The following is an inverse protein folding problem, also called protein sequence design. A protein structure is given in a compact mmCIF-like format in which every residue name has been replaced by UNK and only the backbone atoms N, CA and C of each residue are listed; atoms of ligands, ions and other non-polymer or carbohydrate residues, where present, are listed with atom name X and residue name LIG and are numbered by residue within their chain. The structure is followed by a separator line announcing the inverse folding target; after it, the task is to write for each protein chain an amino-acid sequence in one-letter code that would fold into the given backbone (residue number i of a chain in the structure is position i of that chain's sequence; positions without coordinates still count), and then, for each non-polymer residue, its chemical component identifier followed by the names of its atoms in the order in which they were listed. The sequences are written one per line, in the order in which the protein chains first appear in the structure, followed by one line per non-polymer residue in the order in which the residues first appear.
data_IF_661993035870
#
_entry.id   IF_661993035870
#
_cell.length_a   1.000
_cell.length_b   1.000
_cell.length_c   1.000
_cell.angle_alpha   90.00
_cell.angle_beta   90.00
_cell.angle_gamma   90.00
#
_symmetry.space_group_name_H-M   'P 1'
#
loop_
_entity.id
_entity.type
_entity.pdbx_description
1 polymer ?
#
# COMPACT_ATOMS: atom_id res chain seq x y z
N UNK A 1 -39.49 70.01 -19.57
CA UNK A 1 -38.79 68.82 -19.35
C UNK A 1 -38.15 68.93 -17.96
N UNK A 2 -38.64 68.63 -16.82
CA UNK A 2 -38.35 68.67 -15.10
C UNK A 2 -37.16 67.48 -14.93
N UNK A 3 -35.60 68.36 -14.60
CA UNK A 3 -34.62 67.43 -14.51
C UNK A 3 -34.73 67.33 -12.98
N UNK A 4 -35.40 65.85 -12.54
CA UNK A 4 -35.09 65.62 -10.83
C UNK A 4 -33.83 65.43 -10.21
N UNK A 5 -33.18 66.35 -9.48
CA UNK A 5 -32.30 65.90 -9.21
C UNK A 5 -32.61 64.96 -7.84
N UNK A 6 -31.36 64.16 -8.45
CA UNK A 6 -30.99 62.81 -7.45
C UNK A 6 -30.75 62.99 -5.93
N UNK A 7 -31.40 62.87 -5.02
CA UNK A 7 -30.58 63.55 -3.95
C UNK A 7 -28.87 62.50 -3.32
N UNK A 8 -28.44 63.52 -3.33
CA UNK A 8 -26.64 62.79 -2.97
C UNK A 8 -27.20 62.00 -1.39
N UNK A 9 -27.02 60.91 -1.03
CA UNK A 9 -27.31 59.91 -0.22
C UNK A 9 -25.79 60.72 0.67
N UNK A 10 -25.86 61.23 1.61
CA UNK A 10 -25.06 61.36 2.75
C UNK A 10 -24.62 60.77 3.50
N UNK A 11 -23.78 59.64 3.55
CA UNK A 11 -22.87 59.15 4.29
C UNK A 11 -22.00 59.86 5.04
N UNK A 12 -22.35 59.42 6.77
CA UNK A 12 -21.32 60.03 7.57
C UNK A 12 -20.13 59.44 7.19
N UNK A 13 -18.99 59.92 7.40
CA UNK A 13 -17.91 59.19 7.03
C UNK A 13 -17.11 58.47 8.26
N UNK A 14 -17.76 58.49 9.50
CA UNK A 14 -17.68 57.31 10.40
C UNK A 14 -17.94 56.67 9.74
N UNK A 15 -19.44 55.76 8.93
CA UNK A 15 -20.11 54.84 8.87
C UNK A 15 -19.12 54.12 7.55
N UNK A 16 -18.51 54.87 6.42
CA UNK A 16 -17.33 54.78 5.90
C UNK A 16 -16.04 54.44 6.16
N UNK A 17 -15.84 54.87 7.37
CA UNK A 17 -14.83 54.21 8.09
C UNK A 17 -15.05 53.01 8.57
N UNK A 18 -15.70 52.93 9.46
CA UNK A 18 -16.20 51.83 10.02
C UNK A 18 -16.44 50.43 8.76
N UNK A 19 -17.04 50.32 8.00
CA UNK A 19 -17.02 49.21 6.58
C UNK A 19 -15.99 49.33 6.17
N UNK A 20 -14.97 50.15 5.73
CA UNK A 20 -13.66 49.89 5.67
C UNK A 20 -12.95 49.01 6.49
N UNK A 21 -12.95 49.26 7.88
CA UNK A 21 -12.26 48.44 8.95
C UNK A 21 -13.14 47.40 9.15
N UNK A 22 -14.01 46.86 9.09
CA UNK A 22 -14.71 46.03 8.93
C UNK A 22 -14.33 44.76 7.84
N UNK A 23 -14.19 45.45 6.51
CA UNK A 23 -13.72 44.66 5.44
C UNK A 23 -12.13 44.18 5.71
N UNK A 24 -11.81 45.55 5.93
CA UNK A 24 -10.10 45.28 6.38
C UNK A 24 -9.55 44.38 7.25
N UNK A 25 -10.67 44.28 8.65
CA UNK A 25 -10.51 43.35 9.54
C UNK A 25 -11.05 41.56 9.08
N UNK A 26 -12.30 41.89 8.11
CA UNK A 26 -12.41 40.50 7.95
C UNK A 26 -11.44 39.65 6.42
N UNK A 27 -10.28 41.11 5.97
CA UNK A 27 -10.03 40.40 5.25
C UNK A 27 -8.24 40.15 5.35
N UNK A 28 -7.79 40.85 6.46
CA UNK A 28 -6.99 39.92 7.68
C UNK A 28 -7.46 38.59 8.40
N UNK A 29 -8.67 38.53 8.82
CA UNK A 29 -9.24 36.98 9.49
C UNK A 29 -9.20 36.35 7.95
N UNK A 30 -9.74 36.35 7.49
CA UNK A 30 -9.62 35.29 6.01
C UNK A 30 -8.13 34.84 5.58
N UNK A 31 -7.22 36.07 5.50
CA UNK A 31 -5.72 35.55 5.44
C UNK A 31 -4.90 34.67 6.23
N UNK A 32 -5.60 34.80 7.21
CA UNK A 32 -5.06 33.84 8.74
C UNK A 32 -5.24 32.86 8.81
N UNK A 33 -6.77 32.52 8.45
CA UNK A 33 -7.57 31.25 8.58
C UNK A 33 -6.86 30.65 7.37
N UNK A 34 -7.23 31.38 6.05
CA UNK A 34 -6.20 30.54 4.92
C UNK A 34 -4.95 30.44 4.88
N UNK A 35 -3.83 31.16 5.77
CA UNK A 35 -2.45 30.45 6.00
C UNK A 35 -2.62 29.00 7.04
N UNK A 36 -3.70 29.28 8.09
CA UNK A 36 -3.56 28.23 8.88
C UNK A 36 -4.05 26.81 8.13
N UNK A 37 -5.03 27.20 7.36
CA UNK A 37 -5.56 25.67 6.58
C UNK A 37 -4.92 25.29 5.77
N UNK A 38 -3.57 26.14 5.07
CA UNK A 38 -2.50 26.09 4.22
C UNK A 38 -1.68 24.95 5.00
N UNK A 39 -0.76 25.71 6.01
CA UNK A 39 -0.10 24.78 6.80
C UNK A 39 -0.75 23.61 7.22
N UNK A 40 -2.07 23.50 7.80
CA UNK A 40 -2.24 21.87 8.50
C UNK A 40 -2.60 20.82 7.35
N UNK A 41 -2.55 21.41 6.31
CA UNK A 41 -3.05 20.73 4.86
C UNK A 41 -1.70 20.53 4.08
N UNK A 42 -0.41 21.17 4.32
CA UNK A 42 0.97 20.95 4.29
C UNK A 42 1.29 20.37 5.23
N UNK A 43 1.28 20.38 6.54
CA UNK A 43 1.80 19.16 7.83
C UNK A 43 1.07 17.37 6.85
N UNK A 44 -0.18 17.78 6.65
CA UNK A 44 -0.78 16.65 6.19
C UNK A 44 -0.65 15.83 5.14
N UNK A 45 0.25 16.93 4.02
CA UNK A 45 0.41 16.62 2.42
C UNK A 45 1.95 15.78 3.30
N UNK A 46 3.13 16.35 4.02
CA UNK A 46 4.12 15.77 4.09
C UNK A 46 4.01 14.29 4.69
N UNK A 47 2.99 14.34 6.32
CA UNK A 47 3.04 12.66 6.02
C UNK A 47 2.47 11.87 5.66
N UNK A 48 1.87 11.67 4.24
CA UNK A 48 1.40 11.42 3.60
C UNK A 48 2.26 11.17 2.53
N UNK A 49 3.30 12.05 2.11
CA UNK A 49 4.36 11.51 1.39
C UNK A 49 5.48 10.48 1.80
N UNK A 50 5.68 10.71 3.77
CA UNK A 50 6.78 9.55 4.17
C UNK A 50 5.31 8.42 3.46
N UNK A 51 4.56 8.30 4.34
CA UNK A 51 3.68 7.17 4.23
C UNK A 51 3.86 6.60 3.00
N UNK A 52 3.73 7.25 1.72
CA UNK A 52 3.80 6.73 0.68
C UNK A 52 4.98 6.06 0.20
N UNK A 53 6.55 6.35 0.99
CA UNK A 53 7.91 6.32 0.75
C UNK A 53 7.17 5.04 1.40
N UNK A 54 7.20 4.58 2.59
CA UNK A 54 6.73 3.21 3.11
C UNK A 54 6.24 2.61 2.41
N UNK A 55 5.53 2.87 1.88
CA UNK A 55 4.63 2.36 0.89
C UNK A 55 4.75 1.54 -0.21
N UNK A 56 5.83 2.55 -0.80
CA UNK A 56 6.97 1.73 -2.10
C UNK A 56 7.76 0.90 -1.47
N UNK A 57 8.40 1.26 -0.41
CA UNK A 57 9.52 0.33 0.37
C UNK A 57 8.59 -1.21 0.38
N UNK A 58 7.19 -0.72 1.34
CA UNK A 58 6.79 -2.53 1.42
C UNK A 58 6.09 -3.35 0.26
N UNK A 59 5.74 -2.18 -0.82
CA UNK A 59 5.40 -2.79 -1.89
C UNK A 59 7.38 -3.60 -2.85
N UNK A 60 7.69 -3.19 -2.42
CA UNK A 60 8.86 -4.02 -2.81
C UNK A 60 9.61 -5.15 -2.54
N UNK A 61 9.30 -5.13 -1.02
CA UNK A 61 9.25 -6.32 0.01
C UNK A 61 8.34 -7.53 -0.43
N UNK A 62 7.16 -7.14 -0.70
CA UNK A 62 6.21 -8.04 -0.61
C UNK A 62 6.38 -8.77 -2.29
N UNK A 63 6.91 -7.91 -3.34
CA UNK A 63 6.93 -8.62 -4.48
C UNK A 63 8.13 -9.46 -4.31
N UNK A 64 9.10 -9.39 -3.98
CA UNK A 64 10.65 -10.42 -4.06
C UNK A 64 10.00 -11.28 -2.72
N UNK A 65 9.29 -11.21 -1.85
CA UNK A 65 8.55 -12.43 -1.02
C UNK A 65 7.57 -12.90 -1.96
N UNK A 66 6.80 -12.59 -2.53
CA UNK A 66 5.93 -13.10 -4.14
C UNK A 66 7.17 -14.35 -4.81
N UNK A 67 8.24 -13.73 -5.30
CA UNK A 67 9.02 -14.65 -5.81
C UNK A 67 9.57 -15.74 -5.05
N UNK A 68 10.01 -15.31 -3.88
CA UNK A 68 10.50 -16.50 -3.10
C UNK A 68 9.98 -17.90 -2.60
N UNK A 69 8.26 -17.14 -2.39
CA UNK A 69 7.51 -18.42 -2.30
C UNK A 69 7.32 -19.05 -3.18
N UNK A 70 7.00 -18.30 -4.56
CA UNK A 70 6.94 -19.10 -6.02
C UNK A 70 7.70 -20.03 -5.98
N UNK A 71 8.70 -19.66 -6.18
CA UNK A 71 10.34 -20.57 -6.49
C UNK A 71 10.27 -21.70 -5.60
N UNK A 72 10.31 -21.53 -4.14
CA UNK A 72 9.99 -22.24 -3.09
C UNK A 72 8.87 -23.11 -3.46
N UNK A 73 7.97 -22.79 -3.48
CA UNK A 73 6.99 -23.71 -3.94
C UNK A 73 7.13 -24.53 -5.25
N UNK A 74 7.60 -23.98 -6.25
CA UNK A 74 7.58 -24.97 -7.12
C UNK A 74 8.72 -25.90 -6.83
N UNK A 75 10.01 -25.36 -6.43
CA UNK A 75 11.06 -26.48 -5.90
C UNK A 75 10.38 -27.40 -5.59
N UNK A 76 9.59 -27.34 -4.27
CA UNK A 76 9.16 -28.34 -3.50
C UNK A 76 7.79 -29.19 -4.36
N UNK A 77 7.52 -28.74 -5.31
CA UNK A 77 6.25 -29.48 -5.61
C UNK A 77 7.21 -30.27 -6.76
N UNK A 78 8.38 -30.08 -7.33
CA UNK A 78 9.58 -31.26 -8.59
C UNK A 78 9.73 -31.83 -7.34
N UNK A 79 10.48 -31.80 -6.13
CA UNK A 79 11.11 -32.89 -5.14
C UNK A 79 10.49 -34.18 -5.28
N UNK A 80 11.38 -35.17 -5.57
CA UNK A 80 10.39 -36.48 -5.39
C UNK A 80 11.46 -36.84 -4.58
N UNK A 81 10.74 -38.96 -3.91
CA UNK A 81 12.20 -39.58 -3.37
C UNK A 81 13.33 -40.13 -3.94
N UNK A 82 12.91 -39.68 -4.66
CA UNK A 82 14.57 -39.99 -5.74
C UNK A 82 15.52 -39.33 -6.18
N UNK A 83 14.68 -37.62 -6.23
CA UNK A 83 15.67 -36.84 -6.47
C UNK A 83 16.07 -35.46 -5.28
N UNK A 84 15.99 -36.38 -4.04
CA UNK A 84 15.71 -35.40 -3.07
C UNK A 84 17.16 -35.10 -2.13
N UNK A 85 17.66 -35.91 -2.42
CA UNK A 85 19.38 -36.25 -1.79
C UNK A 85 20.01 -35.34 -3.05
N UNK A 86 20.30 -34.91 -3.94
CA UNK A 86 20.58 -34.14 -5.41
C UNK A 86 20.05 -32.69 -4.88
N UNK A 87 18.88 -32.19 -4.80
CA UNK A 87 17.78 -31.13 -4.62
C UNK A 87 18.20 -30.73 -3.59
N UNK A 88 18.13 -31.04 -2.51
CA UNK A 88 17.99 -31.24 -0.49
C UNK A 88 18.98 -29.54 -0.05
N UNK A 89 19.75 -28.99 -0.66
CA UNK A 89 20.93 -28.22 -0.73
C UNK A 89 20.27 -26.82 -1.31
N UNK A 90 19.82 -27.00 -2.69
CA UNK A 90 19.53 -26.01 -3.23
C UNK A 90 18.03 -25.43 -2.63
N UNK A 91 16.91 -26.49 -2.15
CA UNK A 91 15.66 -25.94 -1.69
C UNK A 91 16.16 -25.19 -0.50
N UNK A 92 17.04 -25.51 0.60
CA UNK A 92 17.62 -24.90 1.67
C UNK A 92 18.02 -23.32 1.47
N UNK A 93 18.73 -23.49 0.11
CA UNK A 93 19.15 -22.01 -0.43
C UNK A 93 18.05 -21.10 -0.50
N UNK A 94 16.59 -21.43 -1.11
CA UNK A 94 15.96 -21.29 -1.31
C UNK A 94 14.90 -20.49 0.23
N UNK A 95 14.68 -21.58 0.99
CA UNK A 95 13.93 -21.31 2.55
C UNK A 95 15.12 -20.26 3.10
N UNK A 96 16.11 -20.38 2.63
CA UNK A 96 16.87 -19.32 3.68
C UNK A 96 16.69 -17.68 3.14
N UNK A 97 15.92 -17.49 1.75
CA UNK A 97 15.59 -16.47 1.04
C UNK A 97 14.15 -15.81 1.46
N UNK A 98 13.58 -16.60 2.62
CA UNK A 98 12.78 -16.47 2.97
C UNK A 98 12.52 -15.44 4.40
N UNK A 99 12.28 -14.32 3.93
CA UNK A 99 12.28 -13.15 4.66
C UNK A 99 11.73 -12.58 5.94
N UNK A 100 10.22 -13.46 5.90
CA UNK A 100 9.08 -12.38 6.87
C UNK A 100 8.80 -14.45 7.30
N UNK A 101 8.46 -14.55 8.25
CA UNK A 101 8.13 -15.34 9.57
C UNK A 101 9.28 -16.88 9.85
N UNK A 102 10.26 -15.75 10.63
CA UNK A 102 11.14 -17.05 10.80
C UNK A 102 10.74 -17.86 11.89
N UNK A 103 9.71 -18.53 12.40
CA UNK A 103 9.48 -19.42 12.80
C UNK A 103 8.77 -20.55 11.71
N UNK A 104 8.51 -20.61 10.24
CA UNK A 104 8.25 -20.85 9.50
C UNK A 104 9.46 -21.70 8.64
N UNK A 105 9.77 -20.54 8.49
CA UNK A 105 11.23 -20.67 7.76
C UNK A 105 12.43 -21.88 8.46
N UNK A 106 12.40 -21.41 10.26
CA UNK A 106 12.75 -22.63 10.75
C UNK A 106 12.59 -24.34 10.55
N UNK A 107 10.75 -23.92 11.01
CA UNK A 107 10.54 -25.25 10.66
C UNK A 107 10.77 -25.63 8.98
N UNK A 108 10.71 -25.43 8.30
CA UNK A 108 11.03 -25.45 7.16
C UNK A 108 12.44 -26.12 6.60
N UNK A 109 13.60 -25.29 7.36
CA UNK A 109 14.68 -25.73 7.59
C UNK A 109 14.92 -27.34 8.10
N UNK A 110 14.47 -27.09 9.07
CA UNK A 110 14.09 -28.53 10.09
C UNK A 110 13.46 -29.75 9.00
N UNK A 111 12.29 -29.66 8.69
CA UNK A 111 12.31 -30.66 7.73
C UNK A 111 12.28 -31.20 6.88
N UNK A 112 13.02 -30.03 5.73
CA UNK A 112 13.97 -30.35 4.46
C UNK A 112 15.50 -31.22 5.17
N UNK A 113 15.82 -30.55 6.29
CA UNK A 113 17.14 -31.49 6.30
C UNK A 113 16.84 -32.87 6.87
N UNK A 114 15.81 -33.05 7.33
CA UNK A 114 15.07 -34.11 7.93
C UNK A 114 14.80 -35.24 7.00
N UNK A 115 14.33 -34.51 5.83
CA UNK A 115 13.81 -35.86 4.82
C UNK A 115 15.00 -36.36 4.31
N UNK A 116 14.48 -37.48 3.57
CA UNK A 116 15.32 -38.72 2.84
C UNK A 116 14.29 -39.15 2.27
N UNK A 117 14.92 -40.06 0.90
CA UNK A 117 14.30 -40.99 0.17
C UNK A 117 13.32 -41.77 1.02
N UNK A 118 13.54 -42.37 2.05
CA UNK A 118 12.85 -43.15 2.97
C UNK A 118 11.82 -42.55 3.94
N UNK A 119 11.77 -41.40 4.05
CA UNK A 119 10.15 -41.30 4.71
C UNK A 119 9.99 -39.63 3.93
N UNK A 120 10.07 -39.55 2.34
CA UNK A 120 9.69 -38.10 1.84
C UNK A 120 8.35 -38.26 1.63
N UNK A 121 7.22 -38.87 1.60
CA UNK A 121 6.08 -38.55 1.64
C UNK A 121 5.40 -38.50 2.51
N UNK A 122 6.00 -38.35 4.21
CA UNK A 122 5.61 -38.12 5.44
C UNK A 122 6.31 -36.59 5.68
N UNK A 123 7.78 -36.20 5.34
CA UNK A 123 7.94 -35.00 5.24
C UNK A 123 7.49 -34.16 4.18
N UNK A 124 7.23 -34.11 3.11
CA UNK A 124 6.46 -33.33 2.27
C UNK A 124 5.27 -32.98 2.46
N UNK A 125 3.73 -33.76 3.47
CA UNK A 125 2.76 -33.17 3.96
C UNK A 125 3.23 -32.30 4.82
N UNK A 126 4.24 -32.37 6.19
CA UNK A 126 4.70 -31.74 6.93
C UNK A 126 4.73 -30.32 6.10
N UNK A 127 6.01 -30.56 4.98
CA UNK A 127 6.56 -29.08 4.44
C UNK A 127 5.73 -28.68 4.05
N UNK A 128 4.42 -29.00 3.21
CA UNK A 128 3.07 -28.57 2.42
C UNK A 128 2.42 -27.55 3.34
N UNK A 129 2.80 -28.28 4.48
CA UNK A 129 1.42 -27.88 5.53
C UNK A 129 2.12 -26.22 6.34
N UNK A 130 3.34 -26.48 6.29
CA UNK A 130 4.20 -25.00 6.80
C UNK A 130 4.37 -23.98 5.45
N UNK A 131 4.78 -24.08 3.96
CA UNK A 131 4.44 -23.73 2.83
C UNK A 131 2.92 -22.92 2.97
N UNK A 132 1.56 -23.87 3.15
CA UNK A 132 0.59 -22.94 3.39
C UNK A 132 0.25 -21.98 4.35
N UNK A 133 0.97 -21.88 5.61
CA UNK A 133 1.09 -21.40 6.65
C UNK A 133 1.89 -20.41 5.87
N UNK A 134 3.19 -20.58 5.25
CA UNK A 134 3.78 -19.05 4.36
C UNK A 134 2.95 -18.05 3.93
N UNK A 135 2.07 -18.80 2.84
CA UNK A 135 1.35 -18.44 2.12
C UNK A 135 -0.08 -17.30 2.55
N UNK A 136 -0.31 -18.17 4.05
CA UNK A 136 -1.37 -17.63 4.66
C UNK A 136 -0.85 -16.04 5.26
N UNK A 137 0.25 -16.05 5.78
CA UNK A 137 0.93 -14.65 6.49
C UNK A 137 1.11 -14.04 5.44
N UNK A 138 1.75 -13.97 4.36
CA UNK A 138 1.95 -13.60 2.87
C UNK A 138 0.64 -13.39 2.36
N UNK A 139 -0.52 -13.76 2.24
CA UNK A 139 -1.59 -13.29 2.10
C UNK A 139 -2.16 -11.89 3.20
N UNK A 140 -1.63 -12.00 4.06
CA UNK A 140 -2.41 -11.21 5.47
C UNK A 140 -1.29 -9.89 5.12
N UNK A 141 0.05 -9.91 4.63
CA UNK A 141 0.68 -9.09 4.30
C UNK A 141 0.06 -8.05 3.01
N UNK A 142 -0.01 -8.86 2.51
CA UNK A 142 -0.85 -7.98 1.25
C UNK A 142 -2.01 -7.20 1.61
N UNK A 143 -3.04 -7.83 2.15
CA UNK A 143 -4.19 -7.57 2.92
C UNK A 143 -3.86 -5.82 3.78
N UNK A 144 -3.05 -6.15 4.79
CA UNK A 144 -2.58 -5.18 5.69
C UNK A 144 -2.31 -3.59 4.69
N UNK A 145 -1.43 -4.11 3.37
CA UNK A 145 -0.79 -3.12 2.67
C UNK A 145 -2.09 -2.56 1.57
N UNK A 146 -2.75 -3.46 0.85
CA UNK A 146 -4.11 -2.54 0.71
C UNK A 146 -5.23 -1.85 1.50
N UNK A 147 -5.22 -2.00 2.72
CA UNK A 147 -5.69 -1.58 3.63
C UNK A 147 -5.18 -0.24 4.16
N UNK A 148 -3.49 -0.12 4.07
CA UNK A 148 -3.06 1.50 3.92
C UNK A 148 -3.26 2.05 2.49
N UNK A 149 -3.31 1.35 1.56
CA UNK A 149 -3.48 2.20 0.00
C UNK A 149 -4.89 2.71 0.30
N UNK A 150 -5.93 1.90 1.15
CA UNK A 150 -7.28 2.51 1.62
C UNK A 150 -7.26 3.85 1.68
N UNK A 151 -6.61 3.89 3.73
CA UNK A 151 -6.72 4.85 4.26
C UNK A 151 -5.85 5.96 3.59
N UNK A 152 -4.87 5.96 3.16
CA UNK A 152 -3.98 6.92 2.07
C UNK A 152 -4.91 7.36 1.27
N UNK A 153 -5.72 6.60 0.55
CA UNK A 153 -6.32 7.24 -0.97
C UNK A 153 -7.30 8.13 -0.51
N UNK A 154 -8.40 7.82 0.97
CA UNK A 154 -9.23 8.58 1.88
C UNK A 154 -8.90 9.99 2.65
N UNK A 155 -7.16 9.43 3.00
CA UNK A 155 -6.72 10.97 3.28
C UNK A 155 -6.35 11.75 1.93
N UNK A 156 -5.75 11.73 0.68
CA UNK A 156 -5.91 12.45 0.33
C UNK A 156 -6.72 12.87 -1.08
N UNK A 157 -8.14 12.14 -0.78
CA UNK A 157 -9.40 13.04 -1.12
C UNK A 157 -10.45 13.57 -0.29
N UNK A 158 -9.88 13.58 0.99
CA UNK A 158 -9.90 14.76 2.05
C UNK A 158 -9.38 15.84 2.02
N UNK A 159 -8.18 16.20 1.66
CA UNK A 159 -6.69 16.83 1.24
C UNK A 159 -7.35 17.56 0.24
N UNK A 160 -8.40 16.79 -0.81
CA UNK A 160 -8.50 17.63 -1.95
C UNK A 160 -9.91 18.56 -1.83
N UNK A 161 -10.52 18.44 -1.17
CA UNK A 161 -11.40 18.87 -0.35
C UNK A 161 -11.25 20.38 0.48
N UNK A 162 -10.00 20.34 0.84
CA UNK A 162 -9.52 21.01 2.25
C UNK A 162 -8.78 22.40 1.03
N UNK A 163 -7.34 21.98 -0.01
CA UNK A 163 -7.31 22.68 -0.53
C UNK A 163 -8.16 23.41 -1.70
N UNK A 164 -9.16 22.73 -1.79
CA UNK A 164 -10.08 23.55 -2.38
C UNK A 164 -11.15 24.59 -1.51
N UNK A 165 -10.75 25.09 -0.36
CA UNK A 165 -11.37 25.70 0.58
C UNK A 165 -10.14 26.66 1.34
N UNK A 166 -9.01 26.62 0.46
CA UNK A 166 -7.64 27.41 0.50
C UNK A 166 -8.14 28.94 -0.84
N UNK A 167 -8.80 29.89 -0.22
CA UNK A 167 -9.28 31.30 -0.94
C UNK A 167 -8.21 31.92 -1.28
N UNK A 168 -6.69 32.08 -0.93
CA UNK A 168 -5.78 32.37 -1.93
C UNK A 168 -4.98 31.66 -3.29
N UNK A 169 -5.30 32.32 -4.00
CA UNK A 169 -4.86 31.38 -5.41
C UNK A 169 -3.32 30.93 -5.21
N UNK A 170 -1.87 31.69 -4.39
CA UNK A 170 -0.98 31.44 -4.64
C UNK A 170 -0.78 30.18 -3.54
N UNK A 171 -1.27 30.21 -2.69
CA UNK A 171 -1.75 28.81 -1.69
C UNK A 171 -2.13 28.09 -2.33
N UNK A 172 -3.17 27.67 -2.96
CA UNK A 172 -3.84 26.85 -3.24
C UNK A 172 -3.03 26.01 -4.55
N UNK A 173 -2.50 27.06 -5.34
CA UNK A 173 -2.45 26.31 -6.22
C UNK A 173 -0.65 25.78 -5.79
N UNK A 174 0.23 26.24 -4.89
CA UNK A 174 1.27 25.67 -4.33
C UNK A 174 0.43 23.66 -3.60
N UNK A 175 -0.30 23.74 -2.97
CA UNK A 175 -0.55 22.60 -2.05
C UNK A 175 -1.44 21.74 -3.33
N UNK A 176 -2.38 22.43 -4.64
CA UNK A 176 -2.69 21.60 -5.31
C UNK A 176 -1.54 20.66 -6.35
N UNK A 177 -0.47 21.76 -6.49
CA UNK A 177 0.52 20.62 -7.11
C UNK A 177 1.15 20.05 -6.49
N UNK A 178 1.11 20.35 -4.74
CA UNK A 178 2.20 18.66 -4.11
C UNK A 178 0.89 17.63 -4.10
N UNK A 179 -0.36 18.35 -3.72
CA UNK A 179 -1.63 16.74 -3.63
C UNK A 179 -1.39 16.18 -5.00
N UNK A 180 -1.46 16.88 -6.17
CA UNK A 180 -1.03 15.91 -7.37
C UNK A 180 0.22 15.04 -7.63
N UNK A 181 1.68 15.62 -6.94
CA UNK A 181 2.39 15.05 -7.32
C UNK A 181 2.16 13.27 -5.97
N UNK A 182 1.26 13.46 -4.91
CA UNK A 182 1.14 12.43 -4.29
C UNK A 182 0.44 11.47 -4.68
N UNK A 183 -0.92 12.00 -5.34
CA UNK A 183 -2.08 11.17 -6.23
C UNK A 183 -1.01 10.28 -7.02
N UNK A 184 0.03 11.05 -7.87
CA UNK A 184 0.61 10.35 -9.14
C UNK A 184 1.76 9.06 -8.38
N UNK A 185 1.93 9.69 -7.23
CA UNK A 185 3.19 8.62 -6.54
C UNK A 185 2.25 7.18 -5.94
N UNK A 186 1.15 7.78 -5.87
CA UNK A 186 0.18 6.60 -5.06
C UNK A 186 -0.15 5.70 -6.39
N UNK A 187 -0.92 6.19 -7.83
CA UNK A 187 -1.25 5.72 -8.45
C UNK A 187 -0.20 4.90 -8.82
N UNK A 188 1.18 5.45 -9.09
CA UNK A 188 2.27 4.46 -9.33
C UNK A 188 2.54 3.16 -8.41
N UNK A 189 2.52 3.35 -7.07
CA UNK A 189 2.58 2.12 -6.58
C UNK A 189 1.66 1.17 -6.51
N UNK A 190 0.55 1.67 -6.85
CA UNK A 190 -1.11 0.56 -6.94
C UNK A 190 -0.69 0.07 -8.00
N UNK A 191 -0.61 0.64 -9.72
CA UNK A 191 -0.17 0.61 -10.29
C UNK A 191 1.00 -0.96 -10.31
N UNK A 192 1.72 -0.53 -10.06
CA UNK A 192 3.08 -1.61 -9.69
C UNK A 192 2.94 -2.46 -8.86
N UNK A 193 2.06 -2.93 -8.24
CA UNK A 193 1.62 -3.79 -6.95
C UNK A 193 0.69 -4.07 -7.94
N UNK A 194 -0.56 -4.09 -8.35
CA UNK A 194 -1.39 -4.46 -9.32
C UNK A 194 -0.51 -5.72 -10.04
N UNK A 195 0.03 -4.88 -11.27
CA UNK A 195 0.71 -5.93 -12.23
C UNK A 195 1.60 -7.02 -11.58
N UNK A 196 1.97 -6.85 -10.06
CA UNK A 196 3.31 -7.72 -9.61
C UNK A 196 2.04 -8.73 -8.72
N UNK A 197 1.17 -8.49 -8.20
CA UNK A 197 0.05 -9.14 -7.29
C UNK A 197 -0.96 -9.97 -8.71
N UNK A 198 -1.17 -9.58 -9.63
CA UNK A 198 -2.17 -10.04 -10.70
C UNK A 198 -1.92 -11.47 -11.45
N UNK A 199 -0.73 -11.64 -11.17
CA UNK A 199 -0.09 -12.99 -12.14
C UNK A 199 -0.70 -14.19 -11.62
N UNK A 200 -0.98 -14.45 -10.67
CA UNK A 200 -1.06 -15.45 -9.79
C UNK A 200 -2.07 -15.62 -8.23
N UNK A 201 -3.26 -14.63 -8.51
CA UNK A 201 -3.95 -14.78 -7.60
C UNK A 201 -5.73 -16.29 -8.08
N UNK A 202 -4.99 -16.68 -9.17
CA UNK A 202 -5.34 -18.14 -10.05
C UNK A 202 -4.69 -18.85 -9.49
N UNK A 203 -5.72 -19.50 -8.10
CA UNK A 203 -5.35 -20.57 -7.59
C UNK A 203 -4.60 -22.36 -7.89
N UNK A 204 -4.25 -22.39 -8.76
CA UNK A 204 -3.69 -23.24 -9.48
C UNK A 204 -2.38 -23.97 -9.37
N UNK A 205 -1.75 -23.51 -7.61
CA UNK A 205 -0.60 -24.54 -7.83
C UNK A 205 0.03 -25.28 -6.22
N UNK A 206 -1.24 -24.96 -5.46
CA UNK A 206 -1.10 -25.80 -4.01
C UNK A 206 -2.18 -26.74 -4.37
N UNK A 207 -3.40 -26.47 -4.51
CA UNK A 207 -5.00 -27.09 -4.65
C UNK A 207 -4.72 -28.16 -5.51
N UNK A 208 -3.58 -28.03 -6.78
CA UNK A 208 -3.96 -29.33 -7.35
C UNK A 208 -2.73 -30.06 -7.28
N UNK A 209 -1.94 -30.15 -6.22
CA UNK A 209 -1.08 -30.66 -5.88
C UNK A 209 -1.42 -32.17 -4.72
N UNK A 210 -3.17 -31.79 -4.61
CA UNK A 210 -3.91 -32.01 -3.36
C UNK A 210 -4.48 -33.62 -4.43
N UNK A 211 -5.05 -32.74 -5.40
CA UNK A 211 -6.06 -33.15 -6.82
C UNK A 211 -5.00 -34.34 -7.30
N UNK A 212 -3.96 -34.89 -7.69
CA UNK A 212 -3.44 -35.75 -7.78
C UNK A 212 -3.71 -37.02 -7.48
N UNK A 213 -4.75 -37.35 -7.47
CA UNK A 213 -4.89 -39.25 -7.30
C UNK A 213 -3.14 -39.64 -6.58
N UNK A 214 -2.58 -40.45 -5.34
CA UNK A 214 -1.85 -41.41 -5.79
C UNK A 214 -3.01 -42.76 -6.11
N UNK A 215 -1.66 -43.52 -7.10
CA UNK A 215 -2.44 -44.56 -7.65
C UNK A 215 -1.79 -45.52 -6.40
N UNK A 216 -2.79 -45.83 -6.10
CA UNK A 216 -2.27 -47.11 -5.07
C UNK A 216 -2.09 -47.99 -5.63
N UNK A 217 -0.73 -48.05 -5.44
CA UNK A 217 0.62 -49.32 -5.74
C UNK A 217 0.24 -50.25 -4.79
N UNK A 218 -1.00 -50.97 -4.32
CA UNK A 218 -0.86 -52.73 -3.41
C UNK A 218 0.12 -53.14 -4.24
N UNK A 219 0.95 -53.47 -3.57
CA UNK A 219 1.94 -54.92 -3.09
C UNK A 219 2.38 -55.48 -4.36
#
# INVERSE_FOLDING_TARGET
MSIKSIPAKNYKPWSIILLIAAVAIYFFYMHERDHRIADKVYQQLLSIDIQLDQLQESATVIKAEKETNSDLAQSIKVLTKDNIETNKASVIAMINKVSYNDDVKAQLLSLITATTSQNFKVQRKLIIKQLRELKYQYSLEVQQFNNKIDQITAQVAQLKDQVAKIKSDDLQDLESAKLKFIVKKLKTTISDMHESLVTEIVDDVIDKAESDEIPDDEN
#
